data_IF_242582819155
#
_entry.id   IF_242582819155
#
_cell.length_a   1.000
_cell.length_b   1.000
_cell.length_c   1.000
_cell.angle_alpha   90.00
_cell.angle_beta   90.00
_cell.angle_gamma   90.00
#
_symmetry.space_group_name_H-M   'P 1'
#
loop_
_entity.id
_entity.type
_entity.pdbx_description
1 polymer ?
#
# COMPACT_ATOMS: atom_id res chain seq x y z
N UNK A 1 -23.38 17.52 7.64
CA UNK A 1 -23.14 17.19 6.15
C UNK A 1 -22.68 15.71 6.99
N UNK A 2 -23.90 14.78 5.91
CA UNK A 2 -23.63 13.46 6.34
C UNK A 2 -22.70 12.61 6.04
N UNK A 3 -22.37 11.72 7.10
CA UNK A 3 -21.27 11.26 6.86
C UNK A 3 -21.19 9.83 5.49
N UNK A 4 -21.94 9.78 4.84
CA UNK A 4 -21.93 8.48 4.23
C UNK A 4 -21.69 9.71 2.81
N UNK A 5 -21.03 10.68 2.43
CA UNK A 5 -20.69 11.53 1.96
C UNK A 5 -19.22 11.52 1.40
N UNK A 6 -18.25 10.87 2.54
CA UNK A 6 -17.01 10.72 2.49
C UNK A 6 -16.32 10.29 1.92
N UNK A 7 -16.23 10.84 0.55
CA UNK A 7 -15.33 10.10 -0.62
C UNK A 7 -14.67 9.35 -1.45
N UNK A 8 -15.46 9.48 -2.84
CA UNK A 8 -14.83 8.33 -4.10
C UNK A 8 -13.07 7.72 -3.52
N UNK A 9 -12.67 9.19 -2.98
CA UNK A 9 -11.04 8.09 -3.17
C UNK A 9 -11.31 7.38 -1.65
N UNK A 10 -12.06 7.82 -0.93
CA UNK A 10 -12.03 6.50 0.65
C UNK A 10 -12.14 5.81 0.39
N UNK A 11 -13.15 5.37 -0.86
CA UNK A 11 -13.39 3.75 -1.79
C UNK A 11 -12.64 3.25 -1.99
N UNK A 12 -11.91 3.97 -3.27
CA UNK A 12 -10.91 3.33 -3.85
C UNK A 12 -10.02 2.79 -3.54
N UNK A 13 -9.69 3.32 -2.30
CA UNK A 13 -8.11 2.40 -1.32
C UNK A 13 -8.77 1.07 -0.92
N UNK A 14 -9.91 1.30 -0.81
CA UNK A 14 -11.03 -0.10 -0.67
C UNK A 14 -10.54 -1.03 -1.51
N UNK A 15 -10.42 -0.83 -2.49
CA UNK A 15 -9.49 -1.82 -3.46
C UNK A 15 -8.32 -2.18 -3.78
N UNK A 16 -7.61 -0.83 -3.01
CA UNK A 16 -6.04 -1.51 -2.69
C UNK A 16 -6.07 -2.67 -2.31
N UNK A 17 -6.21 -2.81 -1.03
CA UNK A 17 -6.55 -3.58 0.23
C UNK A 17 -5.83 -5.35 -0.50
N UNK A 18 -7.86 -5.75 -0.79
CA UNK A 18 -7.16 -6.86 -1.78
C UNK A 18 -6.50 -7.27 -2.94
N UNK A 19 -6.45 -6.46 -3.47
CA UNK A 19 -5.27 -6.12 -4.73
C UNK A 19 -4.12 -6.85 -4.02
N UNK A 20 -3.64 -5.69 -2.79
CA UNK A 20 -2.18 -6.60 -2.47
C UNK A 20 -1.96 -7.63 -1.98
N UNK A 21 -3.30 -8.20 -0.68
CA UNK A 21 -2.98 -9.55 -0.74
C UNK A 21 -2.95 -10.15 -1.84
N UNK A 22 -4.03 -10.10 -3.26
CA UNK A 22 -3.45 -11.41 -4.54
C UNK A 22 -2.08 -10.74 -5.00
N UNK A 23 -2.00 -10.05 -5.01
CA UNK A 23 -0.56 -10.03 -5.73
C UNK A 23 1.25 -10.21 -4.75
N UNK A 24 0.43 -10.22 -3.69
CA UNK A 24 1.42 -11.15 -2.72
C UNK A 24 1.23 -12.86 -2.97
N UNK A 25 0.28 -13.15 -2.93
CA UNK A 25 0.07 -14.56 -2.97
C UNK A 25 0.12 -14.98 -4.49
N UNK A 26 -0.07 -13.65 -5.81
CA UNK A 26 0.78 -14.16 -7.01
C UNK A 26 2.44 -14.68 -7.14
N UNK A 27 3.28 -13.71 -6.44
CA UNK A 27 4.51 -13.11 -6.35
C UNK A 27 4.80 -14.99 -5.61
N UNK A 28 4.02 -15.37 -4.48
CA UNK A 28 4.33 -16.29 -3.93
C UNK A 28 4.24 -17.62 -4.65
N UNK A 29 3.12 -17.69 -5.28
CA UNK A 29 2.90 -19.39 -5.72
C UNK A 29 3.39 -19.18 -7.40
N UNK A 30 4.51 -18.53 -7.71
CA UNK A 30 4.82 -18.14 -8.91
C UNK A 30 3.80 -17.04 -9.82
N UNK A 31 4.32 -16.09 -10.77
CA UNK A 31 3.83 -15.15 -11.44
C UNK A 31 2.91 -16.09 -12.04
N UNK A 32 1.19 -15.57 -11.90
CA UNK A 32 0.21 -16.09 -12.53
C UNK A 32 0.20 -14.87 -13.75
N UNK A 33 0.18 -15.41 -14.92
CA UNK A 33 0.68 -14.25 -16.17
C UNK A 33 -0.48 -12.85 -16.20
N UNK A 34 -1.91 -13.18 -15.97
CA UNK A 34 -2.51 -12.06 -15.84
C UNK A 34 -2.98 -11.52 -14.85
N UNK A 35 -2.88 -12.44 -13.36
CA UNK A 35 -3.43 -11.73 -12.12
C UNK A 35 -2.38 -10.89 -11.10
N UNK A 36 -1.07 -10.98 -11.81
CA UNK A 36 0.27 -10.58 -11.39
C UNK A 36 0.05 -9.02 -12.14
N UNK A 37 -0.06 -8.59 -13.32
CA UNK A 37 -0.37 -7.45 -13.90
C UNK A 37 -1.38 -6.44 -13.38
N UNK A 38 -2.44 -7.01 -13.48
CA UNK A 38 -3.26 -6.76 -12.95
C UNK A 38 -3.99 -6.15 -11.88
N UNK A 39 -3.26 -7.30 -10.25
CA UNK A 39 -3.20 -6.65 -9.42
C UNK A 39 -1.75 -5.33 -9.26
N UNK A 40 -1.21 -5.60 -9.69
CA UNK A 40 -0.35 -4.23 -10.02
C UNK A 40 -0.75 -3.04 -10.28
N UNK A 41 -1.49 -3.22 -11.34
CA UNK A 41 -1.89 -2.26 -12.12
C UNK A 41 -3.06 -1.58 -10.94
N UNK A 42 -4.27 -2.12 -10.03
CA UNK A 42 -5.00 -1.90 -9.63
C UNK A 42 -4.01 -1.30 -7.93
N UNK A 43 -3.45 -1.66 -7.78
CA UNK A 43 -2.61 -1.54 -6.83
C UNK A 43 -1.76 0.09 -6.95
N UNK A 44 -0.93 -0.03 -8.11
CA UNK A 44 -0.61 1.24 -8.64
C UNK A 44 -1.40 2.42 -9.00
N UNK A 45 -2.40 1.91 -9.19
CA UNK A 45 -3.43 2.85 -9.69
C UNK A 45 -4.14 3.69 -8.40
N UNK A 46 -4.23 2.88 -7.56
CA UNK A 46 -4.56 2.99 -6.29
C UNK A 46 -4.17 3.82 -5.55
N UNK A 47 -2.79 4.14 -5.60
CA UNK A 47 -1.33 4.67 -5.02
C UNK A 47 -1.49 6.01 -5.62
N UNK A 48 -1.40 5.88 -7.08
CA UNK A 48 -1.65 7.35 -8.46
C UNK A 48 -2.90 8.05 -7.34
N UNK A 49 -3.88 7.54 -7.57
CA UNK A 49 -5.33 8.19 -7.49
C UNK A 49 -5.08 8.61 -6.27
N UNK A 50 -4.40 8.89 -4.75
CA UNK A 50 -4.38 8.85 -3.77
C UNK A 50 -3.74 10.37 -3.74
N UNK A 51 -2.51 10.62 -4.65
CA UNK A 51 -1.98 11.92 -4.52
C UNK A 51 -2.92 12.67 -4.88
N UNK A 52 -3.59 12.39 -5.85
CA UNK A 52 -4.88 13.21 -6.74
C UNK A 52 -5.86 13.44 -5.51
N UNK A 53 -6.60 13.28 -4.47
CA UNK A 53 -7.21 12.56 -3.50
C UNK A 53 -6.72 13.78 -2.27
N UNK A 54 -5.27 14.06 -1.93
CA UNK A 54 -4.51 14.72 -0.79
C UNK A 54 -5.20 15.78 -0.85
N UNK A 55 -5.11 16.34 -2.02
CA UNK A 55 -5.09 17.83 -2.81
C UNK A 55 -6.59 18.40 -1.98
N UNK A 56 -7.66 17.76 -1.94
CA UNK A 56 -9.08 18.38 -1.75
C UNK A 56 -9.67 18.05 -0.35
N UNK A 57 -8.88 17.06 0.34
CA UNK A 57 -9.35 16.79 1.71
C UNK A 57 -8.43 16.40 2.96
N UNK A 58 -8.47 17.64 3.79
CA UNK A 58 -7.77 17.59 5.13
C UNK A 58 -7.94 15.99 5.76
N UNK A 59 -9.09 15.35 6.33
CA UNK A 59 -9.45 14.19 6.51
C UNK A 59 -8.70 12.97 6.02
N UNK A 60 -8.67 12.98 4.41
CA UNK A 60 -7.72 12.11 3.67
C UNK A 60 -6.45 12.06 3.88
N UNK A 61 -5.97 13.40 3.52
CA UNK A 61 -4.81 14.11 4.05
C UNK A 61 -3.72 13.08 4.93
N UNK A 62 -4.23 13.26 6.42
CA UNK A 62 -4.01 12.80 7.73
C UNK A 62 -4.60 11.29 8.16
N UNK A 63 -4.95 10.55 6.71
CA UNK A 63 -5.52 9.17 6.71
C UNK A 63 -3.83 8.51 6.22
N UNK A 64 -3.71 9.19 4.39
CA UNK A 64 -2.87 8.77 3.87
C UNK A 64 -1.60 9.23 4.83
N UNK A 65 -0.97 10.05 5.37
CA UNK A 65 0.33 10.16 5.52
C UNK A 65 0.69 9.66 7.57
N UNK A 66 -0.34 8.74 8.09
CA UNK A 66 -0.54 8.11 8.99
C UNK A 66 0.37 6.36 8.44
N UNK A 67 -0.87 6.52 6.94
CA UNK A 67 -0.32 4.90 6.54
C UNK A 67 1.08 5.09 5.92
N UNK A 68 1.86 6.32 5.72
CA UNK A 68 2.89 6.36 4.30
C UNK A 68 3.54 6.71 5.95
N UNK A 69 3.49 6.65 7.39
CA UNK A 69 4.78 6.45 8.11
C UNK A 69 5.05 4.83 8.36
N UNK A 70 4.28 3.87 8.02
CA UNK A 70 4.75 2.58 8.24
C UNK A 70 5.17 2.07 7.02
N UNK A 71 4.63 2.67 5.64
CA UNK A 71 5.46 2.17 4.50
C UNK A 71 6.47 2.89 4.61
N UNK A 72 7.08 4.05 4.90
CA UNK A 72 8.62 4.51 4.96
C UNK A 72 9.29 3.96 6.27
N UNK A 73 8.91 3.14 6.84
CA UNK A 73 9.27 2.78 8.47
C UNK A 73 9.82 1.18 7.60
N UNK A 74 9.10 0.46 7.20
CA UNK A 74 9.86 -0.68 6.03
C UNK A 74 10.80 -0.22 5.17
N UNK A 75 10.25 0.75 4.71
CA UNK A 75 11.48 1.57 3.26
C UNK A 75 12.97 1.22 4.31
N UNK A 76 12.68 2.21 5.55
CA UNK A 76 13.77 2.53 6.06
C UNK A 76 15.29 1.08 6.92
N UNK A 77 13.79 0.37 7.16
CA UNK A 77 14.33 -1.33 7.12
C UNK A 77 14.96 -1.89 6.23
N UNK A 78 14.36 -1.89 5.03
CA UNK A 78 14.81 -2.29 3.70
C UNK A 78 16.24 -2.16 3.23
N UNK A 79 16.07 -0.30 3.28
CA UNK A 79 17.62 0.51 3.18
C UNK A 79 18.56 -0.48 4.41
N UNK A 80 18.13 -0.64 5.36
CA UNK A 80 19.20 -1.09 6.24
C UNK A 80 19.81 -1.85 5.63
N UNK A 81 18.87 -3.14 5.50
CA UNK A 81 19.34 -4.34 4.95
C UNK A 81 20.40 -4.56 3.55
N UNK A 82 19.88 -3.20 2.86
CA UNK A 82 20.79 -3.53 0.93
C UNK A 82 21.98 -2.52 1.85
N UNK A 83 22.23 -2.09 3.18
CA UNK A 83 23.07 -0.89 2.70
C UNK A 83 24.45 -2.14 4.21
N UNK A 84 24.02 -2.78 5.08
CA UNK A 84 25.00 -3.43 5.66
C UNK A 84 24.76 -4.38 5.03
N UNK A 85 26.12 -4.72 4.92
CA UNK A 85 26.92 -6.13 4.09
C UNK A 85 26.62 -7.71 4.72
N UNK A 86 26.40 -7.58 5.93
CA UNK A 86 26.36 -9.10 6.88
C UNK A 86 24.74 -8.94 6.63
N UNK A 87 23.72 -8.06 6.40
CA UNK A 87 22.14 -8.83 5.68
C UNK A 87 21.84 -8.37 5.09
N UNK A 88 23.08 -8.04 3.88
CA UNK A 88 22.22 -8.20 2.20
C UNK A 88 21.97 -9.03 1.45
N UNK A 89 21.76 -10.16 1.93
CA UNK A 89 21.11 -11.17 1.25
C UNK A 89 20.22 -11.69 1.94
N UNK A 90 19.37 -10.65 2.96
CA UNK A 90 17.97 -11.00 3.13
C UNK A 90 16.86 -10.06 2.93
N UNK A 91 17.55 -9.20 2.13
CA UNK A 91 16.84 -7.60 1.44
C UNK A 91 16.32 -8.78 0.21
N UNK A 92 14.30 -8.31 0.71
CA UNK A 92 13.52 -8.21 -0.57
C UNK A 92 13.67 -7.98 -2.02
N UNK A 93 13.87 -8.75 -2.85
CA UNK A 93 14.14 -8.81 -4.57
C UNK A 93 12.61 -7.42 -4.79
N UNK A 94 13.48 -6.25 -5.86
CA UNK A 94 12.74 -4.97 -5.45
C UNK A 94 11.12 -4.98 -6.07
N UNK A 95 10.47 -6.18 -6.30
CA UNK A 95 8.99 -6.64 -6.56
C UNK A 95 8.75 -7.11 -5.22
N UNK A 96 9.18 -7.28 -4.44
CA UNK A 96 8.87 -8.16 -3.00
C UNK A 96 8.37 -6.93 -2.24
N UNK A 97 9.64 -5.83 -2.25
CA UNK A 97 9.40 -4.84 -1.54
C UNK A 97 8.61 -3.51 -2.44
N UNK A 98 8.05 -3.41 -3.20
CA UNK A 98 6.81 -2.23 -3.50
C UNK A 98 5.94 -3.29 -3.50
N UNK A 99 5.36 -4.80 -3.51
CA UNK A 99 3.97 -5.49 -3.12
C UNK A 99 3.90 -5.25 -1.57
N UNK A 100 5.26 -5.46 -0.81
CA UNK A 100 4.72 -5.41 0.86
C UNK A 100 4.54 -3.83 1.06
N UNK A 101 5.24 -2.94 0.60
CA UNK A 101 5.01 -1.63 0.99
C UNK A 101 3.82 -1.19 0.74
N UNK A 102 3.30 -1.85 -0.42
CA UNK A 102 1.89 -1.37 -0.66
C UNK A 102 1.02 -2.01 -0.01
N UNK A 103 1.19 -2.96 0.68
CA UNK A 103 0.21 -3.73 1.37
C UNK A 103 0.67 -3.58 2.84
N UNK A 104 1.37 -3.02 3.03
CA UNK A 104 1.82 -2.36 4.61
C UNK A 104 0.66 -1.18 4.54
N UNK A 105 0.96 -0.06 3.65
CA UNK A 105 0.36 1.24 3.57
C UNK A 105 -0.94 1.15 3.47
N UNK A 106 -1.26 0.53 2.54
CA UNK A 106 -3.19 -0.25 2.60
C UNK A 106 -3.83 -1.16 3.49
N UNK A 107 -2.78 -1.75 4.55
CA UNK A 107 -3.33 -2.45 5.60
C UNK A 107 -3.33 -1.42 6.98
N UNK A 108 -2.80 -0.55 6.68
CA UNK A 108 -2.88 0.70 7.90
C UNK A 108 -3.82 1.31 7.94
N UNK A 109 -4.50 1.77 6.51
CA UNK A 109 -5.42 2.89 6.17
C UNK A 109 -6.39 1.94 6.42
N UNK A 110 -6.83 0.51 6.30
CA UNK A 110 -7.65 -0.56 6.44
C UNK A 110 -8.01 -0.33 7.80
N UNK A 111 -6.71 -0.56 9.40
CA UNK A 111 -6.66 -0.19 10.12
C UNK A 111 -7.47 1.01 10.94
N UNK A 112 -6.96 1.87 10.46
CA UNK A 112 -7.37 2.89 11.31
C UNK A 112 -8.59 3.19 11.43
N UNK A 113 -9.10 3.11 9.63
CA UNK A 113 -10.73 2.98 9.19
C UNK A 113 -11.32 2.32 10.29
N UNK A 114 -10.78 1.03 10.80
CA UNK A 114 -11.87 -0.06 11.73
C UNK A 114 -12.01 0.50 13.19
N UNK A 115 -11.15 1.47 13.38
CA UNK A 115 -10.81 1.49 14.49
C UNK A 115 -11.66 3.26 15.09
N UNK A 116 -11.76 3.88 13.88
CA UNK A 116 -12.14 5.38 13.35
C UNK A 116 -13.73 5.31 13.55
N UNK A 117 -13.76 3.96 13.22
CA UNK A 117 -15.63 3.47 13.57
C UNK A 117 -16.49 3.21 14.78
#
# INVERSE_FOLDING_TARGET
MQEQDRSFAYKAIWAGLPACIVLLASLHFGKITVLTPLCSGIVAGSLIGLVFSWSNDEFVRAQIAFAANWALAFAGVTLLLEVVPALSDLAPGQRWTLAIMATIFHAALAWRRWRDR
#
